data_IF_329297185835
#
_entry.id   IF_329297185835
#
_cell.length_a   1.000
_cell.length_b   1.000
_cell.length_c   1.000
_cell.angle_alpha   90.00
_cell.angle_beta   90.00
_cell.angle_gamma   90.00
#
_symmetry.space_group_name_H-M   'P 1'
#
loop_
_entity.id
_entity.type
_entity.pdbx_description
1 polymer ?
#
# COMPACT_ATOMS: atom_id res chain seq x y z
N UNK A 1 -2.16 15.14 -15.51
CA UNK A 1 -3.23 15.24 -14.31
C UNK A 1 -4.51 14.57 -13.96
N UNK A 2 -5.20 14.41 -14.44
CA UNK A 2 -6.03 13.36 -14.64
C UNK A 2 -6.23 12.08 -14.08
N UNK A 3 -4.88 11.68 -14.51
CA UNK A 3 -4.83 9.91 -13.66
C UNK A 3 -5.24 10.35 -11.98
N UNK A 4 -4.62 11.16 -11.33
CA UNK A 4 -4.15 11.31 -9.80
C UNK A 4 -5.64 11.82 -8.79
N UNK A 5 -6.37 12.56 -10.04
CA UNK A 5 -8.14 13.27 -9.90
C UNK A 5 -8.69 12.30 -9.52
N UNK A 6 -8.52 10.87 -10.67
CA UNK A 6 -9.53 10.05 -11.16
C UNK A 6 -9.28 9.06 -9.57
N UNK A 7 -7.73 9.05 -9.57
CA UNK A 7 -7.71 7.77 -8.41
C UNK A 7 -7.84 8.37 -6.97
N UNK A 8 -8.23 9.76 -7.14
CA UNK A 8 -8.69 10.59 -5.58
C UNK A 8 -10.37 10.00 -5.59
N UNK A 9 -10.83 10.48 -7.10
CA UNK A 9 -12.74 9.24 -6.71
C UNK A 9 -12.39 8.31 -5.97
N UNK A 10 -12.26 7.00 -6.78
CA UNK A 10 -11.85 6.18 -6.61
C UNK A 10 -11.46 5.94 -4.89
N UNK A 11 -10.60 6.45 -4.44
CA UNK A 11 -10.18 6.55 -2.89
C UNK A 11 -10.97 7.03 -1.95
N UNK A 12 -11.86 8.35 -2.63
CA UNK A 12 -12.80 8.75 -1.70
C UNK A 12 -13.78 7.85 -1.52
N UNK A 13 -14.41 6.97 -2.92
CA UNK A 13 -15.97 6.12 -2.62
C UNK A 13 -15.17 5.23 -1.81
N UNK A 14 -14.08 4.50 -1.97
CA UNK A 14 -13.55 3.21 -0.99
C UNK A 14 -13.57 4.24 0.63
N UNK A 15 -13.16 5.10 0.88
CA UNK A 15 -12.84 5.51 2.44
C UNK A 15 -14.08 5.72 3.24
N UNK A 16 -15.58 5.56 2.14
CA UNK A 16 -16.56 6.23 2.56
C UNK A 16 -17.30 4.61 2.94
N UNK A 17 -17.05 3.87 2.37
CA UNK A 17 -17.29 2.23 2.62
C UNK A 17 -16.95 1.56 4.17
N UNK A 18 -15.72 2.43 4.68
CA UNK A 18 -15.22 1.86 5.91
C UNK A 18 -16.20 2.00 6.73
N UNK A 19 -16.23 1.64 8.31
CA UNK A 19 -16.60 1.75 9.58
C UNK A 19 -16.61 2.79 9.88
N UNK A 20 -17.12 3.73 11.23
CA UNK A 20 -17.10 4.71 11.47
C UNK A 20 -15.74 4.68 12.38
N UNK A 21 -15.47 3.11 13.04
CA UNK A 21 -14.02 3.73 13.99
C UNK A 21 -12.83 3.79 13.22
N UNK A 22 -12.63 3.08 11.66
CA UNK A 22 -11.73 2.58 10.88
C UNK A 22 -11.49 4.56 10.20
N UNK A 23 -12.74 4.62 9.53
CA UNK A 23 -12.96 6.12 8.46
C UNK A 23 -12.48 7.01 10.07
N UNK A 24 -12.72 6.72 11.48
CA UNK A 24 -11.91 7.84 12.12
C UNK A 24 -10.51 7.84 12.73
N UNK A 25 -10.09 6.88 12.10
CA UNK A 25 -8.65 6.83 12.17
C UNK A 25 -7.90 7.86 11.36
N UNK A 26 -9.08 8.35 10.20
CA UNK A 26 -8.00 8.93 9.38
C UNK A 26 -7.97 10.82 9.74
N UNK A 27 -7.50 11.32 9.77
CA UNK A 27 -7.66 12.90 10.15
C UNK A 27 -7.98 13.43 8.84
N UNK A 28 -9.18 14.08 9.17
CA UNK A 28 -10.45 15.07 8.46
C UNK A 28 -9.42 15.86 7.33
N UNK A 29 -8.44 16.31 7.91
CA UNK A 29 -7.82 16.99 6.59
C UNK A 29 -7.19 16.55 5.48
N UNK A 30 -6.82 15.22 5.48
CA UNK A 30 -6.49 14.14 4.70
C UNK A 30 -8.07 13.75 3.74
N UNK A 31 -9.26 13.50 4.49
CA UNK A 31 -10.54 12.99 3.45
C UNK A 31 -10.25 13.84 2.86
N UNK A 32 -10.40 15.42 3.75
CA UNK A 32 -11.04 16.85 2.78
C UNK A 32 -9.82 16.85 1.76
N UNK A 33 -8.84 16.66 1.73
CA UNK A 33 -7.75 16.44 0.86
C UNK A 33 -8.12 15.68 -0.69
N UNK A 34 -8.25 14.49 -0.11
CA UNK A 34 -8.95 13.51 -0.87
C UNK A 34 -10.17 14.09 -1.98
N UNK A 35 -11.16 14.90 -0.96
CA UNK A 35 -12.39 15.38 -1.71
C UNK A 35 -12.23 16.25 -2.63
N UNK A 36 -11.48 17.06 -2.02
CA UNK A 36 -11.63 18.73 -2.75
C UNK A 36 -10.67 18.20 -4.16
N UNK A 37 -9.64 17.56 -4.45
CA UNK A 37 -8.92 17.08 -5.40
C UNK A 37 -9.36 16.01 -6.34
N UNK A 38 -10.28 15.14 -6.18
CA UNK A 38 -10.78 14.35 -6.93
C UNK A 38 -11.59 14.72 -8.29
N UNK A 39 -12.01 13.59 -9.07
CA UNK A 39 -12.13 14.46 -10.51
C UNK A 39 -13.91 14.05 -10.18
N UNK A 40 -14.23 15.15 -10.66
CA UNK A 40 -16.25 15.14 -10.04
C UNK A 40 -16.90 13.99 -11.27
N UNK A 41 -16.14 14.21 -12.30
CA UNK A 41 -16.67 13.42 -13.72
C UNK A 41 -16.47 12.19 -14.06
N UNK A 42 -15.49 11.73 -13.06
CA UNK A 42 -15.35 10.38 -13.24
C UNK A 42 -16.14 9.32 -12.53
N UNK A 43 -16.85 8.82 -12.78
CA UNK A 43 -17.68 7.97 -11.74
C UNK A 43 -17.17 6.25 -11.57
N UNK A 44 -16.84 5.63 -10.36
CA UNK A 44 -16.23 4.69 -9.96
C UNK A 44 -17.49 4.45 -8.91
N UNK A 45 -17.94 2.58 -9.21
CA UNK A 45 -18.74 2.18 -8.43
C UNK A 45 -18.01 1.38 -7.99
N UNK A 46 -18.21 0.74 -6.36
CA UNK A 46 -17.34 -0.56 -5.69
C UNK A 46 -18.71 -1.55 -5.99
N UNK A 47 -17.88 -2.87 -6.96
CA UNK A 47 -18.96 -3.94 -6.79
C UNK A 47 -18.50 -4.30 -5.70
N UNK A 48 -19.51 -3.79 -4.77
CA UNK A 48 -19.81 -5.24 -3.10
C UNK A 48 -19.59 -6.77 -3.44
N UNK A 49 -19.57 -7.40 -4.12
CA UNK A 49 -19.80 -8.90 -4.47
C UNK A 49 -18.21 -9.52 -4.21
N UNK A 50 -17.46 -8.51 -4.88
CA UNK A 50 -16.02 -8.80 -4.96
C UNK A 50 -15.07 -7.82 -3.64
N UNK A 51 -13.78 -9.14 -3.56
CA UNK A 51 -12.96 -8.22 -2.55
C UNK A 51 -12.34 -7.25 -3.16
N UNK A 52 -12.08 -6.36 -2.04
CA UNK A 52 -11.21 -4.97 -2.47
C UNK A 52 -9.72 -4.96 -3.19
N UNK A 53 -9.20 -6.10 -2.97
CA UNK A 53 -7.96 -6.23 -3.69
C UNK A 53 -7.87 -7.06 -5.07
N UNK A 54 -9.36 -7.47 -5.24
CA UNK A 54 -9.89 -8.50 -6.86
C UNK A 54 -10.48 -7.26 -7.49
N UNK A 55 -10.75 -5.74 -7.07
CA UNK A 55 -11.23 -5.00 -7.57
C UNK A 55 -9.92 -3.90 -8.87
N UNK A 56 -10.92 -4.12 -9.64
CA UNK A 56 -10.06 -3.11 -10.71
C UNK A 56 -10.04 -1.86 -10.66
N UNK A 57 -8.28 -1.35 -10.09
CA UNK A 57 -8.52 0.10 -9.44
C UNK A 57 -7.16 0.63 -10.24
N UNK A 58 -7.68 1.57 -10.06
CA UNK A 58 -5.99 2.42 -10.88
C UNK A 58 -4.86 2.21 -9.65
N UNK A 59 -3.72 1.66 -10.80
CA UNK A 59 -2.43 1.86 -10.13
C UNK A 59 -1.71 2.93 -8.91
N UNK A 60 -2.47 4.23 -9.03
CA UNK A 60 -2.77 4.88 -8.15
C UNK A 60 -3.41 5.32 -7.11
N UNK A 61 -4.68 4.89 -7.10
CA UNK A 61 -5.54 4.96 -6.47
C UNK A 61 -4.95 3.53 -4.98
N UNK A 62 -4.12 2.22 -5.62
CA UNK A 62 -3.72 1.32 -4.79
C UNK A 62 -2.93 2.00 -4.05
N UNK A 63 -1.79 2.65 -4.61
CA UNK A 63 -0.70 3.28 -3.94
C UNK A 63 -1.34 3.95 -2.74
N UNK A 64 -2.47 4.77 -3.30
CA UNK A 64 -2.87 5.96 -2.05
C UNK A 64 -3.21 5.18 -0.68
N UNK A 65 -4.36 4.21 -1.31
CA UNK A 65 -5.15 3.40 -0.23
C UNK A 65 -4.19 2.46 0.42
N UNK A 66 -3.10 2.39 0.07
CA UNK A 66 -1.33 1.21 0.43
C UNK A 66 -0.93 2.42 1.68
N UNK A 67 -0.96 3.75 1.45
CA UNK A 67 -0.44 4.48 2.00
C UNK A 67 -1.27 4.70 3.53
N UNK A 68 -2.59 5.16 2.57
CA UNK A 68 -3.67 5.13 3.87
C UNK A 68 -3.62 4.08 5.48
N UNK A 69 -3.67 2.88 4.92
CA UNK A 69 -3.65 1.65 6.01
C UNK A 69 -2.38 1.60 6.52
N UNK A 70 -0.91 1.86 5.60
CA UNK A 70 0.19 1.33 6.89
C UNK A 70 0.19 2.45 7.76
N UNK A 71 -0.27 3.81 7.23
CA UNK A 71 -0.10 5.16 8.25
C UNK A 71 -1.08 5.65 9.39
N UNK A 72 -2.58 4.73 9.33
CA UNK A 72 -3.86 5.45 10.03
C UNK A 72 -4.79 3.89 10.22
N UNK A 73 -4.73 3.05 9.26
CA UNK A 73 -5.53 2.09 9.50
C UNK A 73 -4.52 0.33 10.55
N UNK A 74 -3.50 0.50 10.05
CA UNK A 74 -2.30 -0.69 10.49
C UNK A 74 -2.19 -0.67 11.82
N UNK A 75 -2.36 -1.92 12.14
CA UNK A 75 -1.84 -1.85 13.39
C UNK A 75 -0.03 -1.96 13.55
N UNK A 76 0.32 -1.86 14.69
CA UNK A 76 1.15 -0.91 15.18
C UNK A 76 2.43 -1.74 14.67
N UNK A 77 2.12 -3.19 14.69
CA UNK A 77 3.45 -4.29 14.33
C UNK A 77 2.81 -4.36 12.60
N UNK A 78 1.97 -4.53 12.23
CA UNK A 78 2.03 -4.28 10.27
C UNK A 78 2.38 -3.53 9.72
N UNK A 79 2.15 -2.08 10.38
CA UNK A 79 3.23 -0.99 10.30
C UNK A 79 4.67 -1.41 9.97
N UNK A 80 5.04 -1.59 11.18
CA UNK A 80 6.80 -1.90 11.39
C UNK A 80 6.77 -3.18 10.57
N UNK A 81 6.35 -4.10 9.94
CA UNK A 81 6.61 -4.88 8.96
C UNK A 81 6.93 -3.92 7.54
N UNK A 82 5.82 -3.63 7.31
CA UNK A 82 5.51 -2.54 6.11
C UNK A 82 6.76 -1.70 5.92
N UNK A 83 7.55 -1.22 6.91
CA UNK A 83 8.58 0.09 7.06
C UNK A 83 9.48 -1.06 6.79
N UNK A 84 9.76 -2.34 7.35
CA UNK A 84 10.81 -2.77 7.32
C UNK A 84 11.24 -3.34 5.60
N UNK A 85 10.06 -3.93 5.37
CA UNK A 85 9.98 -4.29 3.68
C UNK A 85 10.01 -3.01 2.89
N UNK A 86 9.63 -2.04 2.75
CA UNK A 86 10.07 -0.78 2.31
C UNK A 86 11.45 -0.77 2.00
N UNK A 87 12.26 -0.76 3.34
CA UNK A 87 13.29 -0.67 3.35
C UNK A 87 14.42 -1.45 2.65
N UNK A 88 14.07 -2.81 2.90
CA UNK A 88 14.82 -3.88 2.19
C UNK A 88 14.73 -3.12 0.61
N UNK A 89 13.61 -3.19 0.08
CA UNK A 89 13.03 -2.85 -1.34
C UNK A 89 14.09 -1.59 -2.09
N UNK A 90 13.58 -0.33 -1.06
CA UNK A 90 14.89 0.09 -1.69
C UNK A 90 16.13 -0.15 -1.51
N UNK A 91 17.01 -0.30 -0.68
CA UNK A 91 18.12 -0.61 -0.52
C UNK A 91 18.51 -1.53 -1.55
N UNK A 92 17.69 -2.87 -2.22
CA UNK A 92 17.26 -3.87 -3.37
C UNK A 92 17.47 -2.87 -4.28
N UNK A 93 16.51 -2.34 -5.04
CA UNK A 93 16.51 -0.80 -6.09
C UNK A 93 18.19 -0.02 -6.17
N UNK A 94 18.71 0.38 -5.16
CA UNK A 94 19.76 0.97 -5.42
C UNK A 94 20.80 0.21 -5.50
N UNK A 95 21.42 -0.93 -4.71
CA UNK A 95 21.82 -2.25 -5.74
C UNK A 95 21.77 -2.57 -6.90
N UNK A 96 20.32 -2.34 -7.28
CA UNK A 96 20.22 -2.50 -8.93
C UNK A 96 20.71 -1.89 -9.79
N UNK A 97 20.28 -0.48 -9.65
CA UNK A 97 20.77 0.83 -10.22
C UNK A 97 22.38 1.15 -9.65
N UNK A 98 23.14 0.67 -8.95
CA UNK A 98 24.55 0.86 -9.15
C UNK A 98 25.09 -0.50 -10.31
N UNK A 99 24.22 -1.44 -9.82
CA UNK A 99 24.65 -2.86 -10.61
C UNK A 99 24.87 -2.25 -12.26
N UNK A 100 23.12 -1.38 -12.93
CA UNK A 100 22.89 -1.41 -14.41
C UNK A 100 23.49 -0.37 -14.70
N UNK A 101 23.80 0.92 -14.01
CA UNK A 101 24.50 2.35 -13.96
C UNK A 101 26.02 2.09 -14.19
N UNK A 102 26.79 1.33 -13.70
CA UNK A 102 28.07 1.31 -12.94
C UNK A 102 28.43 2.24 -13.41
N UNK A 103 28.84 3.21 -13.60
CA UNK A 103 29.66 4.69 -13.34
C UNK A 103 29.95 5.18 -12.12
N UNK A 104 31.00 4.98 -12.26
CA UNK A 104 31.91 5.37 -11.40
C UNK A 104 32.29 6.49 -11.29
N UNK A 105 31.24 7.61 -11.28
CA UNK A 105 31.21 8.88 -11.67
C UNK A 105 32.32 9.87 -10.91
N UNK A 106 32.15 9.46 -9.70
CA UNK A 106 32.73 9.86 -8.57
C UNK A 106 34.25 8.34 -7.82
N UNK A 107 34.51 7.24 -8.84
CA UNK A 107 35.34 6.58 -8.69
C UNK A 107 36.78 6.26 -7.29
N UNK A 108 36.96 8.39 -7.14
CA UNK A 108 38.25 8.17 -6.65
C UNK A 108 38.19 8.62 -5.11
N UNK A 109 37.00 7.64 -4.53
CA UNK A 109 36.81 7.67 -3.10
C UNK A 109 36.14 6.07 -2.41
N UNK A 110 37.16 5.02 -2.29
CA UNK A 110 37.15 4.14 -1.38
C UNK A 110 35.99 3.93 -0.34
N UNK A 111 36.02 2.95 0.18
CA UNK A 111 36.45 1.10 0.08
C UNK A 111 35.29 0.55 1.37
N UNK A 112 35.45 -0.71 1.04
CA UNK A 112 34.96 -1.63 2.31
C UNK A 112 34.03 -2.21 3.05
N UNK A 113 32.97 -2.90 3.31
CA UNK A 113 33.17 -4.07 3.54
C UNK A 113 31.72 -5.31 3.51
N UNK A 114 31.97 -6.34 3.26
CA UNK A 114 31.53 -7.36 3.08
C UNK A 114 30.93 -8.39 3.66
N UNK A 115 29.66 -8.60 3.98
CA UNK A 115 29.29 -9.88 4.97
C UNK A 115 28.44 -10.54 4.13
N UNK A 116 28.51 -11.86 3.65
CA UNK A 116 27.88 -13.08 2.87
C UNK A 116 26.34 -12.87 3.07
N UNK A 117 25.76 -13.68 2.17
CA UNK A 117 24.77 -14.28 1.73
C UNK A 117 24.42 -15.61 2.54
N UNK A 118 23.20 -16.18 3.77
CA UNK A 118 22.40 -17.55 3.30
C UNK A 118 21.58 -17.68 2.96
N UNK A 119 21.47 -18.02 1.92
CA UNK A 119 19.99 -18.68 0.85
C UNK A 119 19.04 -19.27 1.55
N UNK A 120 17.59 -18.58 1.59
CA UNK A 120 16.49 -18.98 1.43
C UNK A 120 15.68 -18.92 0.68
N UNK A 121 14.98 -19.86 0.13
CA UNK A 121 14.29 -20.08 -1.33
C UNK A 121 13.10 -19.22 -1.09
N UNK A 122 12.70 -18.83 -3.02
CA UNK A 122 11.70 -18.17 -3.31
C UNK A 122 10.40 -19.02 -2.58
N UNK A 123 9.47 -18.00 -2.13
CA UNK A 123 8.36 -18.85 -2.10
C UNK A 123 7.31 -17.91 -2.32
N UNK A 124 6.59 -18.65 -3.28
CA UNK A 124 5.25 -18.16 -4.00
C UNK A 124 4.73 -17.88 -3.06
N UNK A 125 3.91 -16.64 -3.17
CA UNK A 125 2.57 -16.39 -2.36
C UNK A 125 1.71 -16.88 -2.72
N UNK A 126 0.85 -17.97 -2.00
CA UNK A 126 -0.19 -18.95 -2.20
C UNK A 126 -1.02 -17.52 -1.39
N UNK A 127 -2.01 -16.84 -2.25
CA UNK A 127 -3.48 -16.31 -1.66
C UNK A 127 -3.86 -17.05 -0.67
N UNK A 128 -3.84 -16.97 0.74
CA UNK A 128 -5.09 -17.17 1.46
C UNK A 128 -4.97 -16.82 2.83
N UNK A 129 -4.81 -15.29 3.47
CA UNK A 129 -4.65 -15.32 4.53
C UNK A 129 -5.78 -13.96 5.33
N UNK A 130 -6.01 -12.96 4.14
CA UNK A 130 -7.11 -12.40 4.13
C UNK A 130 -8.23 -12.38 4.08
N UNK A 131 -9.02 -13.39 3.95
CA UNK A 131 -10.57 -14.26 3.94
C UNK A 131 -10.52 -14.65 5.12
N UNK A 132 -9.91 -14.90 6.37
CA UNK A 132 -9.64 -15.35 7.46
C UNK A 132 -9.66 -14.50 8.25
N UNK A 133 -9.73 -13.42 8.60
CA UNK A 133 -9.63 -12.81 9.60
C UNK A 133 -11.19 -12.18 9.33
N UNK A 134 -11.75 -11.59 8.05
CA UNK A 134 -13.07 -10.60 8.24
C UNK A 134 -14.16 -11.67 8.31
N UNK A 135 -14.05 -12.86 8.03
CA UNK A 135 -15.26 -14.03 8.37
C UNK A 135 -15.13 -14.12 9.73
N UNK A 136 -14.40 -13.89 10.95
CA UNK A 136 -14.75 -14.11 11.96
C UNK A 136 -15.25 -13.08 13.06
N UNK A 137 -15.08 -12.06 12.43
CA UNK A 137 -15.97 -10.54 13.29
C UNK A 137 -17.49 -10.50 12.75
N UNK A 138 -18.18 -11.38 11.77
CA UNK A 138 -19.60 -11.65 11.55
C UNK A 138 -20.05 -12.67 12.17
N UNK A 139 -19.13 -13.61 12.83
CA UNK A 139 -19.72 -14.66 13.52
C UNK A 139 -19.95 -14.60 15.24
N UNK A 140 -19.55 -13.58 15.78
CA UNK A 140 -19.25 -13.25 17.27
C UNK A 140 -20.16 -12.00 17.34
N UNK A 141 -21.29 -11.59 16.42
CA UNK A 141 -22.50 -10.98 16.54
C UNK A 141 -24.24 -11.39 16.42
N UNK A 142 -23.85 -12.63 16.08
CA UNK A 142 -25.36 -13.38 16.73
C UNK A 142 -25.20 -14.06 17.48
N UNK A 143 -26.06 -13.95 18.84
CA UNK A 143 -25.34 -14.52 20.35
C UNK A 143 -23.79 -15.39 20.21
#
# INVERSE_FOLDING_TARGET
MTKYKNAYTEVYEIIKQLDEEEYNKIPSEVIKAIEENRNTEYEFDLDEDIELKDQELLPETKAILFNLFRDYLSTAEQKEKIIKMQVEERRKNEQNKSEQYNSDLFASKKKVQDIREEHTELIEYKENILKRIFNKIRQFFHV
#
